data_IF_462818968057
#
_entry.id   IF_462818968057
#
_cell.length_a   1.000
_cell.length_b   1.000
_cell.length_c   1.000
_cell.angle_alpha   90.00
_cell.angle_beta   90.00
_cell.angle_gamma   90.00
#
_symmetry.space_group_name_H-M   'P 1'
#
loop_
_entity.id
_entity.type
_entity.pdbx_description
1 polymer ?
#
# COMPACT_ATOMS: atom_id res chain seq x y z
N UNK A 1 10.83 24.52 -23.67
CA UNK A 1 10.38 25.25 -22.76
C UNK A 1 10.63 24.75 -21.10
N UNK A 2 11.77 25.08 -20.54
CA UNK A 2 12.41 24.77 -19.01
C UNK A 2 10.97 25.05 -18.26
N UNK A 3 10.34 24.20 -17.99
CA UNK A 3 9.87 23.95 -16.13
C UNK A 3 10.31 24.38 -15.23
N UNK A 4 9.92 25.85 -14.79
CA UNK A 4 10.49 26.34 -13.20
C UNK A 4 9.72 25.45 -12.66
N UNK A 5 10.71 25.16 -11.27
CA UNK A 5 10.21 24.29 -10.68
C UNK A 5 8.72 24.30 -9.87
N UNK A 6 7.70 23.41 -9.80
CA UNK A 6 6.42 23.81 -9.15
C UNK A 6 6.42 23.36 -7.94
N UNK A 7 6.23 24.17 -7.29
CA UNK A 7 5.61 24.14 -5.35
C UNK A 7 5.01 22.61 -5.52
N UNK A 8 4.43 22.10 -6.27
CA UNK A 8 3.40 21.39 -5.90
C UNK A 8 4.45 19.93 -5.64
N UNK A 9 5.19 19.76 -5.90
CA UNK A 9 6.24 18.96 -5.75
C UNK A 9 7.01 18.64 -4.31
N UNK A 10 7.37 20.09 -3.72
CA UNK A 10 7.75 20.20 -2.44
C UNK A 10 6.79 19.33 -1.34
N UNK A 11 5.11 19.80 -1.38
CA UNK A 11 4.73 19.01 -0.82
C UNK A 11 4.42 17.24 -0.98
N UNK A 12 4.22 17.27 -1.89
CA UNK A 12 4.76 15.36 -2.07
C UNK A 12 6.10 14.95 -1.87
N UNK A 13 7.23 15.97 -1.75
CA UNK A 13 8.07 15.38 -1.53
C UNK A 13 8.17 14.92 0.36
N UNK A 14 7.76 16.75 0.99
CA UNK A 14 8.07 16.32 2.74
C UNK A 14 6.73 15.68 2.99
N UNK A 15 5.89 15.27 2.21
CA UNK A 15 4.75 14.56 2.94
C UNK A 15 5.32 12.34 2.68
N UNK A 16 5.98 12.54 1.87
CA UNK A 16 6.50 10.97 1.36
C UNK A 16 8.08 10.88 2.40
N UNK A 17 8.43 12.14 2.58
CA UNK A 17 9.36 11.97 3.82
C UNK A 17 8.62 11.45 5.04
N UNK A 18 8.14 12.77 5.47
CA UNK A 18 7.60 11.78 6.87
C UNK A 18 6.63 10.98 7.04
N UNK A 19 6.04 10.53 5.75
CA UNK A 19 5.55 9.33 5.87
C UNK A 19 6.47 7.98 5.92
N UNK A 20 7.82 8.36 4.83
CA UNK A 20 8.72 6.96 5.83
C UNK A 20 9.23 7.23 7.07
N UNK A 21 9.37 8.11 8.03
CA UNK A 21 9.50 8.22 9.23
C UNK A 21 8.25 7.82 9.97
N UNK A 22 7.50 8.01 10.02
CA UNK A 22 6.09 7.47 10.24
C UNK A 22 5.69 5.69 10.24
N UNK A 23 5.78 5.62 8.91
CA UNK A 23 5.49 3.82 8.98
C UNK A 23 7.44 3.26 9.34
N UNK A 24 8.67 4.33 9.30
CA UNK A 24 9.52 3.50 10.33
C UNK A 24 9.42 3.37 11.98
N UNK A 25 8.70 4.26 12.56
CA UNK A 25 8.10 4.51 13.59
C UNK A 25 7.28 3.25 14.15
N UNK A 26 6.16 2.93 13.02
CA UNK A 26 5.03 1.58 13.08
C UNK A 26 5.90 0.86 12.92
N UNK A 27 6.94 0.41 12.34
CA UNK A 27 7.85 -0.87 12.28
C UNK A 27 8.57 -1.25 13.48
N UNK A 28 8.82 -0.15 14.03
CA UNK A 28 9.95 -0.44 15.05
C UNK A 28 8.77 -0.51 16.37
N UNK A 29 7.26 -0.04 16.80
CA UNK A 29 6.65 -0.50 17.71
C UNK A 29 6.08 -1.50 17.36
N UNK A 30 6.47 -2.42 16.66
CA UNK A 30 5.43 -3.95 15.76
C UNK A 30 6.60 -4.77 16.51
N UNK A 31 7.85 -3.97 15.99
CA UNK A 31 9.07 -5.06 16.14
C UNK A 31 9.14 -4.80 17.97
N UNK A 32 8.79 -4.37 18.88
CA UNK A 32 8.45 -4.62 20.50
C UNK A 32 7.52 -5.54 20.49
N UNK A 33 6.38 -6.01 20.16
CA UNK A 33 5.73 -6.33 20.53
C UNK A 33 6.28 -8.14 20.51
N UNK A 34 6.20 -8.63 21.80
CA UNK A 34 6.77 -10.78 21.90
C UNK A 34 5.63 -11.39 21.32
N UNK A 35 4.10 -11.09 21.39
CA UNK A 35 3.10 -12.33 20.99
C UNK A 35 2.07 -11.16 20.20
N UNK A 36 2.30 -11.43 18.71
CA UNK A 36 0.71 -10.50 18.24
C UNK A 36 1.29 -11.20 16.62
N UNK A 37 -0.42 -12.28 16.54
CA UNK A 37 -0.76 -12.67 15.06
C UNK A 37 -0.43 -12.06 13.78
N UNK A 38 0.69 -12.73 13.42
CA UNK A 38 1.31 -12.08 11.92
C UNK A 38 2.11 -10.91 11.76
N UNK A 39 2.54 -10.96 13.32
CA UNK A 39 4.15 -9.90 13.12
C UNK A 39 4.96 -9.38 12.50
N UNK A 40 5.67 -11.11 11.51
CA UNK A 40 6.37 -10.82 10.30
C UNK A 40 5.97 -10.57 9.30
N UNK A 41 4.91 -10.87 8.99
CA UNK A 41 4.35 -10.80 7.86
C UNK A 41 3.56 -9.31 7.54
N UNK A 42 3.07 -8.85 8.97
CA UNK A 42 2.41 -7.44 9.00
C UNK A 42 4.15 -6.05 8.61
N UNK A 43 5.41 -6.72 9.24
CA UNK A 43 6.36 -5.72 9.18
C UNK A 43 6.98 -5.91 7.69
N UNK A 44 6.64 -7.01 7.00
CA UNK A 44 7.00 -7.27 5.57
C UNK A 44 6.20 -6.82 4.76
N UNK A 45 5.23 -6.43 5.24
CA UNK A 45 3.65 -5.43 4.34
C UNK A 45 4.09 -3.74 4.83
N UNK A 46 4.45 -3.24 5.67
CA UNK A 46 5.08 -2.15 6.48
C UNK A 46 6.41 -1.56 5.53
N UNK A 47 7.32 -2.80 5.49
CA UNK A 47 8.25 -2.52 5.15
C UNK A 47 8.35 -2.08 3.37
N UNK A 48 7.32 -3.07 2.50
CA UNK A 48 7.42 -2.70 1.23
C UNK A 48 6.53 -1.35 0.61
N UNK A 49 5.35 -0.78 2.18
CA UNK A 49 4.62 0.75 1.91
C UNK A 49 5.89 1.21 2.42
N UNK A 50 6.94 1.49 3.00
CA UNK A 50 8.53 1.97 3.11
C UNK A 50 8.64 2.12 2.11
N UNK A 51 9.07 1.03 1.20
CA UNK A 51 9.90 1.18 -0.27
C UNK A 51 8.90 1.84 -1.38
N UNK A 52 7.72 1.78 -1.04
CA UNK A 52 7.02 2.34 -2.13
C UNK A 52 7.06 3.93 -1.87
N UNK A 53 6.86 4.68 -0.77
CA UNK A 53 7.45 6.20 -0.89
C UNK A 53 8.45 6.72 -1.75
N UNK A 54 9.68 6.65 -1.49
CA UNK A 54 10.54 6.85 -2.60
C UNK A 54 10.39 6.60 -3.69
N UNK A 55 9.63 5.35 -4.06
CA UNK A 55 9.52 5.52 -5.82
C UNK A 55 8.49 6.37 -5.80
N UNK A 56 7.36 6.82 -5.05
CA UNK A 56 6.01 7.34 -5.57
C UNK A 56 6.82 8.93 -5.39
N UNK A 57 7.88 9.14 -4.50
CA UNK A 57 8.36 10.48 -4.38
C UNK A 57 9.52 10.18 -5.90
N UNK A 58 10.14 9.82 -6.57
CA UNK A 58 10.59 9.46 -7.53
C UNK A 58 9.67 9.47 -8.96
N UNK A 59 8.23 9.13 -9.42
CA UNK A 59 7.97 9.14 -10.00
C UNK A 59 6.91 9.76 -10.37
N UNK A 60 6.69 10.50 -9.68
CA UNK A 60 5.55 11.58 -9.10
C UNK A 60 6.18 12.86 -8.72
N UNK A 61 7.37 13.01 -8.52
CA UNK A 61 8.48 14.40 -7.79
C UNK A 61 9.10 14.87 -8.60
N UNK A 62 8.62 14.93 -9.91
CA UNK A 62 9.31 16.30 -11.00
C UNK A 62 10.27 16.49 -10.94
N UNK A 63 10.89 15.05 -9.99
CA UNK A 63 12.71 15.12 -10.03
C UNK A 63 12.79 14.82 -11.13
N UNK A 64 13.10 13.81 -12.46
CA UNK A 64 13.05 13.27 -13.13
C UNK A 64 12.77 13.73 -14.89
N UNK A 65 13.26 14.01 -15.85
CA UNK A 65 12.70 14.55 -16.92
C UNK A 65 11.73 13.46 -17.42
N UNK A 66 10.42 14.22 -17.68
CA UNK A 66 9.32 13.83 -18.06
C UNK A 66 9.55 12.67 -19.48
N UNK A 67 8.76 11.32 -19.27
CA UNK A 67 9.56 10.77 -20.55
C UNK A 67 10.98 10.25 -20.85
N UNK A 68 11.65 10.64 -20.27
CA UNK A 68 12.88 9.89 -19.77
C UNK A 68 12.43 8.39 -19.74
N UNK A 69 13.78 7.86 -20.09
CA UNK A 69 13.93 6.01 -20.11
C UNK A 69 14.16 6.21 -18.21
N UNK A 70 14.51 6.46 -17.69
CA UNK A 70 15.05 6.69 -16.22
C UNK A 70 13.42 6.68 -15.18
N UNK A 71 12.81 7.59 -15.63
CA UNK A 71 11.81 7.83 -15.23
C UNK A 71 10.38 6.77 -15.34
N UNK A 72 10.57 6.37 -16.63
CA UNK A 72 10.31 5.22 -16.99
C UNK A 72 10.07 3.67 -16.68
N UNK A 73 11.51 3.66 -15.86
CA UNK A 73 12.28 2.47 -15.85
C UNK A 73 11.48 2.52 -14.53
N UNK A 74 11.75 3.65 -13.48
CA UNK A 74 11.21 3.74 -11.96
C UNK A 74 9.77 3.71 -12.04
N UNK A 75 9.18 3.95 -13.03
CA UNK A 75 6.90 3.69 -12.56
C UNK A 75 7.00 2.16 -12.82
N UNK A 76 7.81 1.68 -13.85
CA UNK A 76 7.63 -0.03 -13.89
C UNK A 76 7.97 -0.28 -12.72
N UNK A 77 8.87 -0.38 -11.82
CA UNK A 77 9.05 -0.63 -10.67
C UNK A 77 8.69 -0.21 -9.61
N UNK A 78 7.86 1.02 -9.47
CA UNK A 78 7.11 1.47 -8.51
C UNK A 78 5.53 0.81 -8.96
N UNK A 79 4.75 0.40 -9.78
CA UNK A 79 3.77 0.12 -10.02
C UNK A 79 3.71 -1.65 -9.72
N UNK A 80 5.13 -2.49 -9.82
CA UNK A 80 4.98 -3.63 -9.14
C UNK A 80 5.37 -3.65 -7.89
N UNK A 81 5.85 -2.66 -6.94
CA UNK A 81 5.90 -2.75 -5.50
C UNK A 81 4.55 -2.62 -5.23
N UNK A 82 3.23 -1.50 -6.06
CA UNK A 82 2.17 -1.47 -5.63
C UNK A 82 1.41 -2.54 -5.59
N UNK A 83 1.61 -3.08 -6.88
CA UNK A 83 0.61 -4.86 -6.89
C UNK A 83 1.38 -5.88 -5.87
N UNK A 84 2.26 -5.89 -5.54
CA UNK A 84 2.77 -6.98 -4.52
C UNK A 84 2.60 -6.18 -3.19
N UNK A 85 2.40 -4.54 -2.73
CA UNK A 85 1.61 -4.20 -1.76
C UNK A 85 0.35 -4.89 -1.02
N UNK A 86 -0.37 -4.82 -2.44
CA UNK A 86 -1.77 -4.97 -2.59
C UNK A 86 -1.82 -6.84 -2.19
N UNK A 87 -0.94 -7.79 -2.50
CA UNK A 87 -1.11 -9.11 -2.26
C UNK A 87 -0.86 -9.22 -1.03
N UNK A 88 0.65 -8.58 -0.56
CA UNK A 88 0.98 -8.13 1.23
C UNK A 88 -0.28 -7.92 1.79
N UNK A 89 -1.25 -7.11 1.50
CA UNK A 89 -2.31 -7.00 2.40
C UNK A 89 -3.55 -8.05 2.43
N UNK A 90 -3.68 -8.60 1.44
CA UNK A 90 -4.31 -9.80 1.11
C UNK A 90 -3.82 -11.22 2.07
N UNK A 91 -2.23 -11.24 1.63
CA UNK A 91 -1.92 -12.39 2.61
C UNK A 91 -1.95 -12.04 4.36
N UNK A 92 -2.23 -10.76 4.93
CA UNK A 92 -1.85 -10.77 6.08
C UNK A 92 -3.48 -10.96 6.88
N UNK A 93 -4.48 -10.34 5.94
CA UNK A 93 -5.71 -11.34 6.22
C UNK A 93 -5.96 -12.54 6.12
N UNK A 94 -5.32 -13.14 5.41
CA UNK A 94 -5.16 -14.68 5.24
C UNK A 94 -4.35 -15.57 6.65
N UNK A 95 -2.88 -15.03 6.70
CA UNK A 95 -2.46 -15.28 8.04
C UNK A 95 -3.14 -14.87 9.16
N UNK A 96 -4.45 -13.82 9.58
CA UNK A 96 -4.99 -13.69 10.56
C UNK A 96 -6.31 -14.56 11.09
N UNK A 97 -6.60 -15.70 9.85
CA UNK A 97 -7.37 -16.98 9.82
C UNK A 97 -6.66 -18.36 10.73
N UNK A 98 -5.12 -17.87 11.02
CA UNK A 98 -4.27 -18.72 11.62
C UNK A 98 -4.25 -20.20 11.48
N UNK A 99 -4.55 -20.50 9.87
CA UNK A 99 -4.42 -21.86 9.32
C UNK A 99 -3.00 -22.17 9.22
N UNK A 100 -1.80 -21.26 9.23
CA UNK A 100 -0.83 -21.84 9.41
C UNK A 100 0.07 -20.82 10.30
N UNK A 101 1.25 -21.56 11.39
CA UNK A 101 1.51 -21.09 12.41
C UNK A 101 2.26 -19.63 11.36
N UNK A 102 1.95 -18.39 12.34
CA UNK A 102 2.77 -17.31 11.84
C UNK A 102 4.02 -16.60 11.75
N UNK A 103 4.35 -16.17 11.29
CA UNK A 103 6.18 -15.77 11.56
C UNK A 103 7.45 -17.15 11.28
N UNK A 104 6.69 -18.20 10.52
CA UNK A 104 7.55 -19.45 10.37
C UNK A 104 7.86 -19.14 9.15
N UNK A 105 8.40 -20.03 8.63
CA UNK A 105 9.11 -20.48 7.40
C UNK A 105 7.93 -20.33 6.51
N UNK A 106 6.83 -21.40 6.79
CA UNK A 106 5.92 -22.07 5.79
C UNK A 106 4.94 -20.95 6.11
N UNK A 107 4.60 -19.55 6.82
CA UNK A 107 3.99 -18.51 6.10
C UNK A 107 4.49 -17.72 5.23
N UNK A 108 5.66 -17.14 5.46
CA UNK A 108 6.91 -15.95 5.07
C UNK A 108 6.92 -16.57 4.07
N UNK A 109 7.03 -18.00 3.67
CA UNK A 109 7.60 -18.07 2.00
C UNK A 109 6.93 -17.72 1.03
N UNK A 110 5.45 -18.58 1.45
CA UNK A 110 4.22 -18.47 0.23
C UNK A 110 3.47 -16.82 0.31
N UNK A 111 3.73 -16.09 1.12
CA UNK A 111 3.56 -15.14 1.67
C UNK A 111 4.66 -13.86 0.50
N UNK A 112 5.78 -14.49 1.06
CA UNK A 112 6.42 -13.48 -0.10
C UNK A 112 7.50 -13.77 -1.08
N UNK A 113 6.73 -14.91 -1.72
CA UNK A 113 7.14 -15.60 -3.15
C UNK A 113 5.70 -15.12 -4.16
N UNK A 114 4.61 -15.01 -3.45
CA UNK A 114 3.71 -14.82 -4.51
C UNK A 114 3.91 -13.08 -4.19
N UNK A 115 4.21 -12.53 -3.32
CA UNK A 115 4.61 -10.94 -3.56
C UNK A 115 5.28 -10.81 -4.63
N UNK A 116 6.70 -11.23 -5.14
CA UNK A 116 7.86 -11.46 -5.85
C UNK A 116 7.25 -11.53 -7.43
N UNK A 117 6.03 -12.37 -6.96
CA UNK A 117 5.51 -13.16 -8.63
C UNK A 117 4.91 -11.30 -9.35
N UNK A 118 3.85 -10.97 -7.97
CA UNK A 118 2.85 -9.83 -8.17
C UNK A 118 4.00 -8.65 -8.92
N UNK A 119 5.28 -8.18 -7.99
CA UNK A 119 6.17 -7.56 -8.39
C UNK A 119 6.73 -7.63 -9.81
N UNK A 120 7.15 -9.33 -9.61
CA UNK A 120 7.78 -9.08 -11.40
C UNK A 120 7.45 -9.12 -12.18
N UNK A 121 5.68 -9.73 -12.45
CA UNK A 121 4.90 -9.28 -13.38
C UNK A 121 4.34 -8.65 -13.52
N UNK A 122 3.97 -7.32 -12.37
CA UNK A 122 3.65 -6.29 -13.00
C UNK A 122 4.96 -5.22 -13.48
N UNK A 123 5.70 -5.48 -12.78
CA UNK A 123 7.29 -4.75 -13.63
C UNK A 123 7.41 -4.94 -14.77
N UNK A 124 7.13 -6.31 -15.26
CA UNK A 124 7.70 -6.74 -16.48
C UNK A 124 6.57 -6.28 -17.69
N UNK A 125 5.69 -6.12 -17.15
CA UNK A 125 4.25 -6.16 -18.23
C UNK A 125 4.72 -4.63 -17.97
N UNK A 126 4.69 -3.48 -17.00
CA UNK A 126 5.04 -1.95 -17.32
C UNK A 126 5.91 -1.86 -18.53
N UNK A 127 7.19 -2.45 -17.97
CA UNK A 127 8.16 -2.16 -19.09
C UNK A 127 7.84 -2.78 -20.03
N UNK A 128 7.45 -3.73 -20.61
CA UNK A 128 6.84 -4.11 -21.96
C UNK A 128 5.81 -3.11 -22.88
N UNK A 129 4.75 -2.91 -21.77
CA UNK A 129 4.12 -1.77 -22.32
C UNK A 129 4.75 -0.72 -22.87
N UNK A 130 5.84 0.03 -21.95
CA UNK A 130 6.20 1.31 -22.07
C UNK A 130 7.87 1.21 -23.01
N UNK A 131 8.28 -0.05 -23.50
CA UNK A 131 9.31 -0.32 -24.29
C UNK A 131 9.14 -1.21 -25.67
N UNK A 132 7.55 -1.81 -25.87
CA UNK A 132 7.58 -2.88 -26.57
C UNK A 132 8.24 -3.96 -26.89
N UNK A 133 8.91 -4.24 -26.08
CA UNK A 133 9.57 -5.48 -25.83
C UNK A 133 9.22 -6.58 -26.61
N UNK A 134 8.14 -6.85 -26.72
CA UNK A 134 7.20 -8.00 -27.50
C UNK A 134 5.38 -7.39 -27.69
N UNK A 135 5.15 -7.93 -28.81
CA UNK A 135 3.61 -7.49 -28.98
C UNK A 135 2.32 -7.56 -28.40
N UNK A 136 2.71 -8.17 -27.11
CA UNK A 136 1.94 -8.93 -26.16
C UNK A 136 0.96 -7.86 -25.44
N UNK A 137 1.32 -6.67 -24.56
CA UNK A 137 0.54 -6.04 -23.89
C UNK A 137 0.55 -4.55 -24.22
N UNK A 138 1.48 -3.93 -25.22
CA UNK A 138 1.52 -2.56 -25.93
C UNK A 138 2.37 -2.50 -27.14
N UNK A 139 2.49 -0.97 -27.28
CA UNK A 139 1.80 0.14 -27.78
C UNK A 139 0.77 0.34 -27.36
N UNK A 140 -0.32 1.00 -26.78
CA UNK A 140 -1.57 1.42 -27.12
C UNK A 140 -1.79 1.57 -28.39
N UNK A 141 -3.10 1.15 -29.37
CA UNK A 141 -3.49 1.62 -30.84
C UNK A 141 -4.76 2.92 -30.70
N UNK A 142 -4.61 3.91 -31.06
CA UNK A 142 -3.41 4.70 -31.52
C UNK A 142 -2.44 4.76 -29.88
N UNK A 143 -1.19 5.00 -30.65
CA UNK A 143 -0.22 5.28 -29.36
C UNK A 143 -0.57 6.31 -28.55
N UNK A 144 -1.60 7.56 -28.87
CA UNK A 144 -2.03 8.63 -28.45
C UNK A 144 -3.14 8.19 -27.44
N UNK A 145 -3.57 7.21 -27.30
CA UNK A 145 -4.57 6.47 -26.42
C UNK A 145 -4.10 6.61 -25.06
N UNK A 146 -2.74 6.12 -24.96
CA UNK A 146 -2.05 5.53 -23.42
C UNK A 146 -2.41 4.77 -22.88
N UNK A 147 -3.64 3.49 -23.27
CA UNK A 147 -4.51 3.16 -22.98
C UNK A 147 -3.86 1.55 -23.01
N UNK A 148 -3.41 0.65 -21.59
CA UNK A 148 -3.22 -0.71 -21.45
C UNK A 148 -4.01 -1.16 -20.40
N UNK A 149 -4.97 -2.13 -20.79
CA UNK A 149 -5.98 -2.80 -20.48
C UNK A 149 -5.40 -3.50 -19.08
N UNK A 150 -4.05 -4.10 -19.46
CA UNK A 150 -3.03 -5.16 -18.20
C UNK A 150 -2.88 -4.15 -17.27
N UNK A 151 -2.34 -2.95 -17.27
CA UNK A 151 -1.92 -2.44 -16.69
C UNK A 151 -2.86 -1.39 -15.58
N UNK A 152 -3.89 -1.22 -16.30
CA UNK A 152 -5.28 -0.52 -15.41
C UNK A 152 -5.50 -1.70 -14.82
N UNK A 153 -5.85 -2.93 -14.95
CA UNK A 153 -6.30 -4.03 -14.26
C UNK A 153 -4.68 -4.09 -13.03
N UNK A 154 -3.92 -3.58 -13.14
CA UNK A 154 -3.04 -4.46 -12.25
C UNK A 154 -2.80 -3.14 -11.12
N UNK A 155 -2.64 -2.08 -11.50
CA UNK A 155 -2.29 -0.71 -10.77
C UNK A 155 -3.95 0.01 -10.57
N UNK A 156 -5.13 -0.47 -10.71
CA UNK A 156 -6.20 -0.14 -10.19
C UNK A 156 -7.20 -1.09 -9.47
N UNK A 157 -7.46 -1.85 -10.79
CA UNK A 157 -8.39 -2.91 -10.68
C UNK A 157 -8.16 -3.86 -9.13
N UNK A 158 -6.92 -4.53 -9.42
CA UNK A 158 -6.26 -5.15 -8.66
C UNK A 158 -6.04 -4.94 -6.72
N UNK A 159 -5.53 -3.63 -7.33
CA UNK A 159 -5.83 -2.82 -5.14
C UNK A 159 -6.88 -2.68 -5.05
N UNK A 160 -8.05 -2.04 -5.58
CA UNK A 160 -9.61 -1.95 -5.36
C UNK A 160 -9.93 -3.23 -4.67
N UNK A 161 -9.50 -4.53 -5.64
CA UNK A 161 -10.51 -5.42 -5.07
C UNK A 161 -10.07 -6.51 -4.05
N UNK A 162 -8.02 -6.00 -3.84
CA UNK A 162 -7.56 -6.56 -2.88
C UNK A 162 -7.72 -6.01 -1.57
N UNK A 163 -8.01 -4.94 -1.73
CA UNK A 163 -9.00 -4.02 -0.47
C UNK A 163 -10.19 -4.25 -0.45
N UNK A 164 -10.69 -4.67 -1.13
CA UNK A 164 -12.50 -5.46 -0.71
C UNK A 164 -12.25 -6.93 0.11
N UNK A 165 -11.88 -7.46 -0.77
CA UNK A 165 -11.31 -9.12 0.00
C UNK A 165 -10.28 -8.80 1.15
N UNK A 166 -9.38 -7.99 1.43
CA UNK A 166 -8.96 -7.92 2.84
C UNK A 166 -10.27 -7.08 3.97
N UNK A 167 -10.67 -6.19 3.55
CA UNK A 167 -11.75 -5.93 4.24
C UNK A 167 -12.79 -6.92 4.73
N UNK A 168 -13.30 -7.62 3.62
CA UNK A 168 -14.14 -8.73 4.04
C UNK A 168 -13.71 -9.86 5.33
N UNK A 169 -12.31 -10.26 4.61
CA UNK A 169 -11.91 -11.40 5.40
C UNK A 169 -11.95 -10.66 6.98
N UNK A 170 -10.95 -9.90 6.97
CA UNK A 170 -10.93 -9.19 8.49
C UNK A 170 -12.05 -8.41 9.43
N UNK A 171 -13.42 -8.32 8.21
CA UNK A 171 -14.55 -8.72 8.93
C UNK A 171 -14.84 -9.82 9.40
N UNK A 172 -14.81 -10.68 8.87
CA UNK A 172 -15.61 -12.07 8.91
C UNK A 172 -14.61 -12.76 10.60
N UNK A 173 -13.04 -12.27 10.40
CA UNK A 173 -11.95 -12.89 11.84
C UNK A 173 -12.69 -11.94 12.95
N UNK A 174 -12.51 -10.82 12.68
CA UNK A 174 -13.28 -10.14 13.69
C UNK A 174 -14.13 -10.29 14.51
N UNK A 175 -15.54 -10.52 13.34
CA UNK A 175 -16.87 -10.33 13.93
C UNK A 175 -17.21 -12.16 14.27
N UNK A 176 -16.75 -13.30 13.36
CA UNK A 176 -17.23 -14.43 13.71
C UNK A 176 -15.78 -15.02 14.40
N UNK A 177 -14.50 -14.99 14.31
CA UNK A 177 -13.81 -15.89 14.95
C UNK A 177 -13.15 -15.12 16.22
N UNK A 178 -13.19 -13.72 16.37
CA UNK A 178 -12.59 -13.33 17.51
C UNK A 178 -14.20 -12.68 18.63
N UNK A 179 -15.33 -12.52 17.38
CA UNK A 179 -16.64 -12.28 18.31
C UNK A 179 -16.57 -10.70 18.85
N UNK A 180 -15.64 -9.72 18.46
CA UNK A 180 -15.05 -8.38 18.89
C UNK A 180 -15.66 -7.49 17.98
N UNK A 181 -16.40 -6.74 18.30
CA UNK A 181 -16.52 -5.64 17.80
C UNK A 181 -15.63 -4.10 17.50
N UNK A 182 -14.76 -3.94 18.73
CA UNK A 182 -14.55 -3.13 18.83
C UNK A 182 -13.07 -2.43 17.72
N UNK A 183 -12.58 -3.81 16.88
CA UNK A 183 -11.53 -3.71 16.19
C UNK A 183 -12.09 -3.27 14.34
N UNK A 184 -13.25 -3.77 14.49
CA UNK A 184 -13.91 -3.17 13.39
C UNK A 184 -14.05 -2.32 13.12
N UNK A 185 -13.88 -1.11 13.93
CA UNK A 185 -14.43 0.30 13.29
C UNK A 185 -12.73 0.95 13.15
N UNK A 186 -11.83 -0.13 13.48
CA UNK A 186 -10.94 0.54 12.61
C UNK A 186 -10.42 0.01 11.56
N UNK A 187 -10.48 -1.09 10.85
CA UNK A 187 -10.90 -1.39 9.64
C UNK A 187 -12.01 -0.88 8.94
N UNK A 188 -13.14 -0.71 9.52
CA UNK A 188 -13.99 0.37 8.58
C UNK A 188 -13.23 1.78 8.30
N UNK A 189 -12.19 2.60 9.36
CA UNK A 189 -11.96 3.94 9.12
C UNK A 189 -10.95 3.90 8.10
N UNK A 190 -9.32 2.81 8.45
CA UNK A 190 -8.85 2.71 7.46
C UNK A 190 -9.36 2.16 5.54
N UNK A 191 -10.39 1.24 5.48
CA UNK A 191 -10.85 1.21 4.47
C UNK A 191 -11.82 3.15 3.88
N UNK A 192 -11.99 3.66 4.67
CA UNK A 192 -12.66 4.87 4.06
C UNK A 192 -11.70 5.75 3.82
N UNK A 193 -10.88 5.92 4.90
CA UNK A 193 -9.38 6.64 4.52
C UNK A 193 -8.56 6.63 3.20
N UNK A 194 -8.66 4.83 2.96
CA UNK A 194 -8.17 4.74 1.57
C UNK A 194 -9.16 4.79 0.25
N UNK A 195 -10.40 4.38 0.57
CA UNK A 195 -11.25 5.19 -0.06
C UNK A 195 -11.55 6.76 -0.65
N UNK A 196 -10.93 7.31 0.13
CA UNK A 196 -11.12 8.78 0.24
C UNK A 196 -9.70 9.13 -0.45
N UNK A 197 -8.49 8.51 -0.39
CA UNK A 197 -7.03 8.69 -1.16
C UNK A 197 -7.06 8.35 -2.07
N UNK A 198 -7.75 7.37 -2.89
CA UNK A 198 -7.93 6.99 -4.23
C UNK A 198 -9.26 8.22 -4.69
N UNK A 199 -9.86 8.42 -4.23
CA UNK A 199 -10.93 9.83 -4.72
C UNK A 199 -9.78 10.90 -5.12
N UNK A 200 -9.10 11.00 -3.78
CA UNK A 200 -7.96 12.69 -3.85
C UNK A 200 -7.25 12.04 -5.41
N UNK A 201 -6.75 11.27 -5.63
CA UNK A 201 -5.73 10.64 -6.62
C UNK A 201 -6.01 10.64 -7.67
N UNK A 202 -8.24 10.30 -8.34
CA UNK A 202 -8.83 10.41 -9.31
C UNK A 202 -9.11 11.66 -9.59
N UNK A 203 -10.09 12.75 -8.56
CA UNK A 203 -10.76 13.37 -8.48
C UNK A 203 -9.68 15.24 -8.71
N UNK A 204 -8.67 14.45 -7.84
CA UNK A 204 -8.23 16.21 -7.62
C UNK A 204 -6.81 16.47 -8.75
N UNK A 205 -6.26 15.10 -9.03
CA UNK A 205 -5.59 15.54 -9.91
C UNK A 205 -5.84 16.77 -11.34
N UNK A 206 -7.48 16.28 -11.69
CA UNK A 206 -8.42 17.12 -13.04
C UNK A 206 -8.05 18.94 -11.72
N UNK A 207 -8.88 18.45 -10.96
CA UNK A 207 -9.13 20.04 -10.34
C UNK A 207 -8.64 20.72 -9.53
N UNK A 208 -7.22 20.26 -9.19
CA UNK A 208 -6.33 20.61 -8.85
C UNK A 208 -5.46 21.49 -9.49
N UNK A 209 -5.19 20.94 -10.63
CA UNK A 209 -4.72 21.44 -11.81
C UNK A 209 -5.30 22.73 -12.65
N UNK A 210 -6.88 22.73 -12.54
CA UNK A 210 -7.24 23.94 -13.13
C UNK A 210 -7.44 25.24 -11.82
N UNK A 211 -7.48 24.42 -10.98
CA UNK A 211 -7.67 25.89 -9.74
C UNK A 211 -6.21 26.58 -8.69
N UNK A 212 -5.39 25.74 -9.48
CA UNK A 212 -4.20 26.14 -8.70
C UNK A 212 -3.08 26.51 -9.10
N UNK A 213 -3.39 27.14 -10.07
CA UNK A 213 -1.48 27.32 -11.18
C UNK A 213 -0.77 26.47 -11.64
N UNK A 214 -0.81 25.28 -10.96
CA UNK A 214 -0.38 24.07 -11.52
C UNK A 214 0.59 23.92 -10.09
N UNK A 215 0.20 23.97 -8.95
CA UNK A 215 1.29 24.66 -7.74
C UNK A 215 1.31 23.66 -6.85
N UNK A 216 -0.03 22.48 -6.85
CA UNK A 216 -0.33 21.60 -5.77
C UNK A 216 -1.10 20.96 -6.12
N UNK A 217 -0.33 19.30 -6.26
CA UNK A 217 -1.18 17.92 -7.30
C UNK A 217 -1.88 17.50 -5.81
N UNK A 218 -2.49 16.35 -6.45
CA UNK A 218 -3.85 15.52 -5.47
C UNK A 218 -2.73 14.50 -4.73
N UNK A 219 -1.89 14.57 -5.63
CA UNK A 219 -0.91 13.44 -5.72
C UNK A 219 -0.32 13.26 -3.98
N UNK A 220 0.06 14.91 -2.81
CA UNK A 220 0.42 14.80 -1.56
C UNK A 220 -1.03 14.04 -0.43
N UNK A 221 -2.28 15.21 -0.93
CA UNK A 221 -3.42 14.41 -0.41
C UNK A 221 -3.41 12.88 -0.52
N UNK A 222 -3.25 12.44 -1.47
CA UNK A 222 -3.40 10.57 -1.24
C UNK A 222 -2.62 10.36 -0.49
N UNK A 223 -0.89 10.46 -0.98
CA UNK A 223 -0.11 9.95 0.16
C UNK A 223 -0.27 10.52 1.58
N UNK A 224 -1.08 11.37 2.06
CA UNK A 224 -1.34 11.85 3.64
C UNK A 224 -2.28 10.49 4.13
N UNK A 225 -3.52 9.90 3.16
CA UNK A 225 -4.68 9.75 3.74
C UNK A 225 -4.36 7.92 3.71
N UNK A 226 -3.09 7.51 2.39
CA UNK A 226 -2.49 6.31 2.01
C UNK A 226 -2.03 6.05 3.60
N UNK A 227 -0.77 6.87 4.08
CA UNK A 227 -0.05 6.51 5.46
C UNK A 227 -1.49 6.51 6.46
N UNK A 228 -2.19 7.57 6.47
CA UNK A 228 -3.45 7.84 7.61
C UNK A 228 -4.09 6.19 7.85
N UNK A 229 -4.30 5.61 6.58
CA UNK A 229 -4.90 4.04 6.49
C UNK A 229 -4.16 3.00 7.01
N UNK A 230 -2.89 3.32 6.66
CA UNK A 230 -1.46 2.52 7.05
C UNK A 230 -1.85 2.52 8.32
N UNK A 231 -1.40 3.90 8.96
CA UNK A 231 -1.71 3.96 10.50
C UNK A 231 -2.53 3.26 11.46
N UNK A 232 -4.35 3.58 10.89
CA UNK A 232 -4.94 3.07 11.30
C UNK A 232 -5.08 1.23 11.29
N UNK A 233 -4.37 0.57 10.15
CA UNK A 233 -4.23 -0.68 9.79
C UNK A 233 -3.75 -1.24 10.99
N UNK A 234 -2.35 -0.46 11.45
CA UNK A 234 -1.36 -0.79 12.71
C UNK A 234 -2.49 -1.01 13.81
N UNK A 235 -3.10 -0.31 14.01
CA UNK A 235 -4.02 0.42 15.14
C UNK A 235 -5.40 -0.78 15.27
N UNK A 236 -5.90 -1.16 13.71
CA UNK A 236 -6.73 -2.54 13.87
C UNK A 236 -5.63 -3.66 14.14
N UNK A 237 -4.79 -3.66 13.87
CA UNK A 237 -4.02 -4.68 14.01
C UNK A 237 -3.64 -5.39 15.39
N UNK A 238 -3.22 -3.51 16.38
CA UNK A 238 -2.57 -3.85 17.64
C UNK A 238 -3.81 -4.27 18.34
N UNK A 239 -4.76 -3.68 18.07
CA UNK A 239 -6.70 -4.38 18.49
C UNK A 239 -6.53 -5.96 18.87
N UNK A 240 -6.53 -5.97 17.85
CA UNK A 240 -6.71 -7.67 17.65
C UNK A 240 -5.75 -8.68 18.34
N UNK A 241 -5.24 -8.08 18.79
CA UNK A 241 -3.31 -8.71 19.52
C UNK A 241 -3.69 -8.41 20.60
N UNK A 242 -4.54 -7.19 21.50
CA UNK A 242 -3.63 -7.17 22.65
C UNK A 242 -4.63 -7.78 24.31
N UNK A 243 -5.71 -8.31 23.79
CA UNK A 243 -6.66 -9.34 24.28
C UNK A 243 -6.08 -10.46 25.34
N UNK A 244 -5.19 -11.02 25.39
CA UNK A 244 -4.73 -12.25 25.71
C UNK A 244 -3.32 -12.41 26.81
N UNK A 245 -3.21 -10.86 27.37
CA UNK A 245 -1.86 -11.12 28.03
C UNK A 245 -1.99 -9.56 29.46
N UNK A 246 -3.30 -8.19 29.41
CA UNK A 246 -2.98 -7.66 30.13
C UNK A 246 -4.60 -8.05 30.78
N UNK A 247 -4.54 -8.73 31.28
CA UNK A 247 -6.08 -9.27 32.67
C UNK A 247 -5.58 -9.01 33.54
N UNK A 248 -5.55 -7.90 34.92
CA UNK A 248 -5.07 -7.86 35.69
C UNK A 248 -5.53 -9.11 36.65
N UNK A 249 -7.07 -9.45 36.94
CA UNK A 249 -7.63 -10.58 37.28
C UNK A 249 -6.39 -11.78 37.23
N UNK A 250 -5.50 -11.92 36.36
CA UNK A 250 -5.06 -13.26 36.59
C UNK A 250 -3.81 -13.47 37.09
N UNK A 251 -3.62 -12.18 37.98
CA UNK A 251 -1.94 -12.41 38.63
C UNK A 251 -2.68 -12.07 40.17
N UNK A 252 -4.08 -12.40 40.55
CA UNK A 252 -3.82 -12.53 41.75
C UNK A 252 -4.78 -13.92 42.61
N UNK A 253 -3.52 -14.67 42.10
CA UNK A 253 -3.56 -16.34 41.86
C UNK A 253 -2.08 -16.80 43.41
N UNK A 254 -2.51 -16.74 44.52
CA UNK A 254 -0.96 -16.74 45.44
C UNK A 254 -1.28 -18.26 45.28
N UNK A 255 -0.34 -18.73 44.32
CA UNK A 255 0.48 -20.42 44.98
C UNK A 255 1.36 -20.09 46.20
#
# INVERSE_FOLDING_TARGET
MRQNGSLGNIANVIVCGLSVFAVGALMFLVSRRKAAVGRVEFRIFLGLYALSLPFQLLTTGSLLEQGSTALTVLTAIHAGIVAALFWMLVGNALISFQLVDDGTMASVVPFSILALAFFAATTYISLDVAFSFTAAFGPSNPPDALASIPLFVLTSIWPGAATIIYFVLMTYVVLRILNEIRPLWYYVLAFVLFVLAQLAWFLLGKVVCRGSSSRIDGSFIATILETASVGILYLAWRSITEESWDDPYMNDYPY
#
